data_IF_134682338047
#
_entry.id   IF_134682338047
#
_cell.length_a   1.000
_cell.length_b   1.000
_cell.length_c   1.000
_cell.angle_alpha   90.00
_cell.angle_beta   90.00
_cell.angle_gamma   90.00
#
_symmetry.space_group_name_H-M   'P 1'
#
loop_
_entity.id
_entity.type
_entity.pdbx_description
1 polymer ?
#
# COMPACT_ATOMS: atom_id res chain seq x y z
N UNK A 1 -13.52 7.56 -8.91
CA UNK A 1 -13.36 6.30 -7.88
C UNK A 1 -12.56 6.65 -7.28
N UNK A 2 -10.82 7.47 -7.44
CA UNK A 2 -9.65 7.64 -6.92
C UNK A 2 -10.16 9.27 -6.15
N UNK A 3 -10.59 9.70 -6.70
CA UNK A 3 -10.93 11.21 -6.32
C UNK A 3 -11.65 10.93 -5.48
N UNK A 4 -12.55 9.86 -5.29
CA UNK A 4 -13.58 9.89 -3.56
C UNK A 4 -12.77 9.06 -2.69
N UNK A 5 -11.90 8.26 -3.43
CA UNK A 5 -11.65 7.14 -1.73
C UNK A 5 -10.32 8.45 -1.23
N UNK A 6 -9.24 9.17 -2.09
CA UNK A 6 -8.80 10.17 -1.35
C UNK A 6 -9.09 11.29 -0.34
N UNK A 7 -11.02 11.32 -0.82
CA UNK A 7 -11.25 12.29 0.10
C UNK A 7 -12.29 11.91 1.57
N UNK A 8 -12.74 10.64 1.32
CA UNK A 8 -13.22 10.00 2.23
C UNK A 8 -12.37 8.64 2.87
N UNK A 9 -10.92 8.83 2.87
CA UNK A 9 -10.03 7.91 3.54
C UNK A 9 -10.74 8.06 5.01
N UNK A 10 -10.87 6.43 5.61
CA UNK A 10 -10.84 6.34 6.87
C UNK A 10 -10.15 6.82 7.68
N UNK A 11 -10.33 7.36 8.65
CA UNK A 11 -9.22 7.57 9.95
C UNK A 11 -10.38 7.02 10.88
N UNK A 12 -9.11 6.16 12.08
CA UNK A 12 -10.12 5.52 13.38
C UNK A 12 -10.27 7.39 14.17
N UNK A 13 -9.78 8.17 14.40
CA UNK A 13 -10.39 9.72 15.22
C UNK A 13 -11.24 10.56 14.48
N UNK A 14 -10.54 10.75 13.17
CA UNK A 14 -11.14 11.86 12.69
C UNK A 14 -12.53 11.39 11.22
N UNK A 15 -12.17 10.38 10.88
CA UNK A 15 -13.28 9.90 9.31
C UNK A 15 -13.14 8.65 10.36
N UNK A 16 -14.25 7.87 10.97
CA UNK A 16 -14.78 6.16 11.23
C UNK A 16 -15.45 5.95 10.45
N UNK A 17 -16.21 6.89 9.50
CA UNK A 17 -17.30 5.98 8.68
C UNK A 17 -16.19 6.26 7.36
N UNK A 18 -15.20 6.61 7.25
CA UNK A 18 -14.32 6.72 5.65
C UNK A 18 -14.47 5.21 4.82
N UNK A 19 -13.63 5.36 3.90
CA UNK A 19 -13.33 4.19 3.14
C UNK A 19 -11.99 3.58 3.67
N UNK A 20 -11.75 2.10 4.14
CA UNK A 20 -11.00 1.76 4.00
C UNK A 20 -10.03 1.19 2.53
N UNK A 21 -9.21 2.00 2.59
CA UNK A 21 -7.99 1.74 1.10
C UNK A 21 -7.40 0.38 1.58
N UNK A 22 -7.51 -0.50 0.41
CA UNK A 22 -7.24 -2.10 0.93
C UNK A 22 -6.47 -2.11 -0.30
N UNK A 23 -6.80 -1.21 -1.91
CA UNK A 23 -6.31 -1.38 -3.19
C UNK A 23 -5.03 -0.52 -3.25
N UNK A 24 -4.33 0.37 -2.68
CA UNK A 24 -3.03 1.04 -2.51
C UNK A 24 -1.97 0.23 -2.11
N UNK A 25 -1.00 -0.11 -2.93
CA UNK A 25 0.51 -0.69 -2.73
C UNK A 25 1.35 -0.30 -1.47
N UNK A 26 1.05 -0.13 -0.68
CA UNK A 26 1.63 -0.14 0.54
C UNK A 26 2.20 -0.74 1.83
N UNK A 27 3.43 -0.61 2.37
CA UNK A 27 3.47 -1.57 3.33
C UNK A 27 4.02 -0.43 4.73
N UNK A 28 2.83 -0.45 6.06
CA UNK A 28 2.77 0.15 7.35
C UNK A 28 3.32 -0.39 8.44
N UNK A 29 3.80 -1.28 8.09
CA UNK A 29 4.38 -2.20 9.33
C UNK A 29 5.00 -2.14 9.76
N UNK A 30 6.51 -1.02 9.27
CA UNK A 30 7.67 -1.38 9.70
C UNK A 30 7.47 0.71 9.41
N UNK A 31 6.75 1.69 9.26
CA UNK A 31 6.43 2.73 9.30
C UNK A 31 7.25 3.54 10.36
N UNK A 32 6.90 3.15 11.69
CA UNK A 32 7.66 3.71 13.14
C UNK A 32 9.38 2.99 12.99
N UNK A 33 9.36 2.37 12.58
CA UNK A 33 11.02 2.45 12.06
C UNK A 33 12.12 2.80 11.07
N UNK A 34 11.37 2.60 10.32
CA UNK A 34 11.87 3.92 9.47
C UNK A 34 11.85 5.14 8.97
N UNK A 35 10.85 5.57 9.68
CA UNK A 35 10.71 7.18 10.48
C UNK A 35 11.61 7.51 11.51
N UNK A 36 11.90 6.62 12.38
CA UNK A 36 12.96 6.97 13.60
C UNK A 36 14.14 6.65 12.85
N UNK A 37 14.60 6.07 11.92
CA UNK A 37 16.04 5.58 11.43
C UNK A 37 16.23 6.82 10.36
N UNK A 38 15.06 7.69 9.47
CA UNK A 38 15.30 8.76 8.98
C UNK A 38 15.49 10.48 9.94
N UNK A 39 14.99 10.22 10.71
CA UNK A 39 15.01 11.12 11.82
C UNK A 39 16.74 11.06 12.35
N UNK A 40 17.11 9.90 12.47
CA UNK A 40 18.46 9.84 13.15
C UNK A 40 19.42 10.14 12.46
N UNK A 41 19.52 10.23 11.29
CA UNK A 41 20.47 10.70 10.24
C UNK A 41 20.90 12.17 10.43
N UNK A 42 22.40 12.50 11.11
CA UNK A 42 22.88 13.49 11.56
C UNK A 42 23.56 13.95 10.27
N UNK A 43 23.82 15.60 9.66
CA UNK A 43 24.10 15.73 8.59
C UNK A 43 24.89 16.63 7.94
N UNK A 44 25.01 17.30 9.66
CA UNK A 44 26.27 18.58 9.74
C UNK A 44 27.77 17.85 9.28
N UNK A 45 28.04 17.68 8.17
CA UNK A 45 29.94 17.86 8.67
C UNK A 45 30.20 18.77 8.08
N UNK A 46 31.60 19.24 8.78
CA UNK A 46 32.01 20.69 7.94
C UNK A 46 32.80 20.23 6.32
N UNK A 47 32.62 19.65 5.88
CA UNK A 47 33.23 19.65 4.43
C UNK A 47 32.44 19.46 3.50
N UNK A 48 30.84 19.73 3.43
CA UNK A 48 29.86 19.83 3.21
C UNK A 48 29.41 21.57 2.73
N UNK A 49 30.28 22.59 3.30
CA UNK A 49 30.08 23.54 3.51
C UNK A 49 30.63 24.17 2.68
N UNK A 50 31.36 23.44 1.57
CA UNK A 50 32.20 23.71 0.22
C UNK A 50 32.05 22.48 -0.39
N UNK A 51 31.81 23.12 -1.86
CA UNK A 51 30.85 21.69 -3.17
C UNK A 51 32.02 20.79 -3.37
N UNK A 52 31.57 19.77 -2.50
CA UNK A 52 32.17 18.40 -3.02
C UNK A 52 32.22 17.63 -4.00
N UNK A 53 33.75 17.61 -5.07
CA UNK A 53 33.80 16.78 -5.90
C UNK A 53 33.23 15.88 -6.13
N UNK A 54 31.89 15.94 -6.79
CA UNK A 54 31.20 14.33 -7.55
C UNK A 54 30.63 14.76 -8.89
N UNK A 55 31.24 13.96 -9.83
CA UNK A 55 30.87 14.09 -11.22
C UNK A 55 29.47 13.77 -11.62
N UNK A 56 28.73 14.70 -11.90
CA UNK A 56 27.60 14.17 -12.84
C UNK A 56 27.37 14.42 -14.10
N UNK A 57 26.18 13.92 -14.32
CA UNK A 57 26.21 13.26 -16.15
C UNK A 57 26.44 15.19 -16.56
N UNK A 58 27.19 14.85 -17.79
CA UNK A 58 27.69 16.12 -18.44
C UNK A 58 26.12 17.42 -19.32
N UNK A 59 25.59 16.67 -19.61
CA UNK A 59 23.88 17.39 -19.91
C UNK A 59 23.06 17.81 -18.64
N UNK A 60 23.28 17.26 -17.51
CA UNK A 60 22.65 17.94 -16.41
C UNK A 60 23.32 19.14 -16.14
N UNK A 61 24.58 18.90 -15.91
CA UNK A 61 25.83 19.98 -15.45
C UNK A 61 25.62 21.28 -16.89
N UNK A 62 25.04 21.04 -17.73
CA UNK A 62 25.26 21.87 -18.93
C UNK A 62 23.89 22.99 -18.79
N UNK A 63 23.21 22.08 -18.33
CA UNK A 63 21.53 22.55 -18.21
C UNK A 63 21.96 24.09 -16.48
N UNK A 64 22.75 23.02 -15.42
CA UNK A 64 22.86 23.60 -13.93
C UNK A 64 23.50 25.01 -14.64
N UNK A 65 24.61 24.93 -15.47
CA UNK A 65 25.74 25.89 -15.55
C UNK A 65 24.61 27.20 -16.23
N UNK A 66 24.19 27.08 -16.99
CA UNK A 66 23.00 27.79 -17.51
C UNK A 66 22.01 28.26 -16.71
N UNK A 67 21.47 27.72 -15.98
CA UNK A 67 20.16 28.26 -14.71
C UNK A 67 20.58 29.03 -14.16
N UNK A 68 22.45 28.63 -13.45
CA UNK A 68 23.27 29.23 -11.99
C UNK A 68 23.52 30.82 -12.58
N UNK A 69 23.57 30.87 -13.77
CA UNK A 69 23.83 32.25 -14.27
C UNK A 69 22.42 32.58 -14.72
N UNK A 70 21.64 32.31 -14.54
CA UNK A 70 20.31 33.18 -14.91
C UNK A 70 19.03 33.40 -13.55
N UNK A 71 19.42 32.81 -12.38
CA UNK A 71 18.40 33.19 -11.44
C UNK A 71 19.00 32.64 -10.22
N UNK A 72 18.22 32.70 -9.23
CA UNK A 72 18.79 32.23 -7.62
C UNK A 72 18.54 31.01 -6.62
N UNK A 73 18.29 29.87 -7.93
CA UNK A 73 17.95 28.54 -7.56
C UNK A 73 19.00 27.53 -6.83
N UNK A 74 19.84 27.67 -5.78
CA UNK A 74 20.56 27.50 -4.96
C UNK A 74 20.06 26.48 -4.00
N UNK A 75 18.99 26.85 -3.69
CA UNK A 75 17.85 25.89 -3.04
C UNK A 75 17.36 24.67 -3.04
N UNK A 76 16.83 24.29 -4.47
CA UNK A 76 16.73 23.29 -5.51
C UNK A 76 17.67 22.02 -5.53
N UNK A 77 19.03 22.34 -5.76
CA UNK A 77 20.00 21.87 -5.88
C UNK A 77 20.58 21.57 -4.42
N UNK A 78 20.75 22.10 -3.64
CA UNK A 78 20.78 21.77 -2.80
C UNK A 78 20.01 20.63 -1.74
N UNK A 79 18.64 20.75 -2.54
CA UNK A 79 18.06 20.08 -1.58
C UNK A 79 17.93 18.93 -2.13
N UNK A 80 18.30 18.66 -3.94
CA UNK A 80 18.41 17.25 -4.54
C UNK A 80 20.12 16.93 -3.86
N UNK A 81 20.73 17.39 -3.67
CA UNK A 81 21.84 16.89 -2.74
C UNK A 81 21.99 16.27 -1.88
N UNK A 82 21.06 16.85 -0.83
CA UNK A 82 20.82 16.80 0.28
C UNK A 82 19.51 15.43 0.18
N UNK A 83 19.06 15.10 -0.69
CA UNK A 83 18.58 13.80 -0.58
C UNK A 83 19.04 12.98 -0.97
N UNK A 84 19.70 12.66 -2.24
CA UNK A 84 21.14 11.97 -2.81
C UNK A 84 22.04 11.08 -1.37
N UNK A 85 22.35 12.30 -0.80
CA UNK A 85 23.42 12.07 0.72
C UNK A 85 22.39 11.42 1.32
N UNK A 86 21.07 11.81 1.91
CA UNK A 86 20.42 11.20 2.81
C UNK A 86 20.16 9.59 2.73
N UNK A 87 19.83 9.72 1.45
CA UNK A 87 19.73 8.02 0.30
C UNK A 87 20.94 7.33 0.97
N UNK A 88 22.02 7.76 0.15
CA UNK A 88 23.50 7.34 0.42
C UNK A 88 23.63 6.71 1.62
N UNK A 89 23.63 7.64 2.68
CA UNK A 89 24.22 7.24 4.32
C UNK A 89 22.92 6.32 4.70
N UNK A 90 21.41 6.34 4.80
CA UNK A 90 20.57 5.55 5.15
C UNK A 90 20.98 3.76 4.07
N UNK A 91 21.29 4.23 2.84
CA UNK A 91 21.76 2.47 2.37
C UNK A 91 23.33 2.34 2.53
N UNK A 92 23.91 3.04 3.23
CA UNK A 92 25.50 2.57 3.50
C UNK A 92 25.55 1.29 5.43
N UNK A 93 24.22 1.65 5.86
CA UNK A 93 23.95 1.02 7.08
C UNK A 93 23.60 -0.61 6.61
N UNK A 94 24.09 -1.48 6.20
CA UNK A 94 23.77 -2.48 6.52
C UNK A 94 23.52 -3.13 7.37
N UNK A 95 23.77 -3.27 8.66
CA UNK A 95 23.53 -4.15 9.63
C UNK A 95 22.23 -3.10 9.94
N UNK A 96 21.54 -2.15 9.53
CA UNK A 96 20.33 -1.93 10.12
C UNK A 96 19.50 -2.60 9.15
N UNK A 97 19.24 -2.33 7.55
CA UNK A 97 19.01 -2.78 6.58
C UNK A 97 18.64 -4.20 6.99
N UNK A 98 19.49 -5.44 7.26
CA UNK A 98 19.68 -6.35 7.46
C UNK A 98 18.22 -7.22 8.92
N UNK A 99 18.74 -5.77 9.74
CA UNK A 99 18.08 -5.81 10.84
C UNK A 99 16.25 -5.87 10.31
N UNK A 100 15.90 -4.77 9.55
CA UNK A 100 14.89 -3.94 9.00
C UNK A 100 14.18 -5.29 8.25
N UNK A 101 14.84 -5.37 7.21
CA UNK A 101 14.48 -6.63 6.06
C UNK A 101 13.92 -8.01 6.93
N UNK A 102 14.66 -8.54 8.08
CA UNK A 102 14.26 -9.34 8.85
C UNK A 102 13.23 -9.48 9.61
N UNK A 103 12.73 -8.08 10.51
CA UNK A 103 11.52 -7.24 11.22
C UNK A 103 10.49 -7.31 10.26
N UNK A 104 10.83 -6.88 9.04
CA UNK A 104 9.45 -6.36 7.72
C UNK A 104 8.90 -8.25 7.34
N UNK A 105 10.22 -8.89 7.32
CA UNK A 105 9.23 -9.84 6.30
C UNK A 105 8.46 -10.94 7.95
N UNK A 106 9.05 -10.87 8.92
CA UNK A 106 8.76 -11.53 10.31
C UNK A 106 7.10 -10.72 10.51
N UNK A 107 6.80 -9.68 10.26
CA UNK A 107 5.77 -8.89 10.76
C UNK A 107 4.58 -9.08 9.52
N UNK A 108 4.97 -8.99 8.13
CA UNK A 108 4.34 -9.78 6.80
C UNK A 108 3.87 -10.94 7.23
N UNK A 109 4.63 -12.04 7.44
CA UNK A 109 4.15 -13.15 7.56
C UNK A 109 3.03 -13.52 8.75
N UNK A 110 3.45 -12.75 10.12
CA UNK A 110 2.49 -12.65 11.48
C UNK A 110 1.06 -12.25 10.33
N UNK A 111 1.23 -11.06 9.65
CA UNK A 111 0.03 -10.50 9.43
C UNK A 111 -0.82 -11.21 8.62
N UNK A 112 0.17 -11.79 7.39
CA UNK A 112 -0.59 -12.85 6.44
C UNK A 112 -1.08 -13.93 7.05
N UNK A 113 -0.82 -14.59 8.05
CA UNK A 113 -1.33 -15.73 8.46
C UNK A 113 -2.62 -15.53 9.25
N UNK A 114 -2.75 -14.53 9.99
CA UNK A 114 -3.42 -13.51 10.90
C UNK A 114 -4.96 -12.77 9.54
N UNK A 115 -4.45 -12.63 8.43
CA UNK A 115 -5.86 -12.08 8.05
C UNK A 115 -6.05 -13.14 7.43
N UNK A 116 -5.18 -14.44 6.60
CA UNK A 116 -5.74 -15.44 6.04
C UNK A 116 -6.99 -15.76 6.53
N UNK A 117 -6.07 -16.60 8.00
CA UNK A 117 -7.05 -17.08 8.92
C UNK A 117 -8.40 -16.40 8.91
N UNK A 118 -8.76 -15.18 9.29
CA UNK A 118 -9.63 -14.49 9.21
C UNK A 118 -10.89 -14.21 8.43
N UNK A 119 -9.89 -14.16 6.97
CA UNK A 119 -11.26 -14.41 6.28
C UNK A 119 -11.73 -15.63 5.87
N UNK A 120 -10.90 -17.01 6.47
CA UNK A 120 -11.53 -17.94 5.88
C UNK A 120 -12.06 -18.36 7.28
N UNK A 121 -12.33 -17.81 8.26
CA UNK A 121 -13.39 -17.71 8.98
C UNK A 121 -14.87 -17.10 8.79
N UNK A 122 -14.27 -15.97 8.27
CA UNK A 122 -15.96 -15.28 7.68
C UNK A 122 -16.69 -15.94 6.45
N UNK A 123 -15.79 -16.62 6.00
CA UNK A 123 -16.44 -17.54 4.57
C UNK A 123 -15.51 -18.49 3.96
N UNK A 124 -15.63 -20.34 4.79
CA UNK A 124 -14.76 -21.32 3.96
C UNK A 124 -14.76 -21.38 2.45
N UNK A 125 -15.32 -20.58 1.69
CA UNK A 125 -15.62 -20.87 0.10
C UNK A 125 -14.57 -20.02 -0.52
N UNK A 126 -14.16 -19.04 0.86
CA UNK A 126 -13.10 -17.92 -0.49
C UNK A 126 -11.83 -18.64 0.07
N UNK A 127 -10.87 -19.07 -0.98
CA UNK A 127 -9.62 -19.41 -1.19
C UNK A 127 -8.55 -18.37 -1.16
N UNK A 128 -7.48 -18.64 -0.27
CA UNK A 128 -6.46 -17.43 -0.61
C UNK A 128 -5.61 -18.35 -1.58
N UNK A 129 -5.28 -17.61 -2.11
CA UNK A 129 -3.58 -18.07 -3.18
C UNK A 129 -2.79 -17.76 -2.24
N UNK A 130 -1.52 -19.16 -1.71
CA UNK A 130 -0.52 -19.23 -1.17
C UNK A 130 0.48 -18.48 -1.73
N UNK A 131 1.11 -17.40 -1.29
CA UNK A 131 2.03 -16.06 -1.54
C UNK A 131 3.07 -16.64 -0.60
N UNK A 132 4.41 -16.47 -1.19
CA UNK A 132 5.90 -16.65 -0.11
C UNK A 132 6.29 -14.76 -0.22
N UNK A 133 5.61 -14.14 -1.19
CA UNK A 133 6.19 -12.48 -1.07
C UNK A 133 5.07 -11.73 -1.30
N UNK A 134 5.83 -10.26 -1.54
CA UNK A 134 4.78 -9.19 -1.21
C UNK A 134 3.99 -8.96 0.11
N UNK A 135 3.07 -8.13 -0.17
CA UNK A 135 2.26 -7.17 0.99
C UNK A 135 0.97 -7.43 0.53
N UNK A 136 0.12 -8.47 -0.34
CA UNK A 136 -1.39 -8.10 -0.69
C UNK A 136 -1.28 -9.84 -1.14
N UNK A 137 -2.75 -10.22 -0.48
CA UNK A 137 -3.39 -11.57 -0.55
C UNK A 137 -3.96 -11.60 -2.09
N UNK A 138 -4.26 -12.92 -2.77
CA UNK A 138 -5.00 -13.06 -3.93
C UNK A 138 -5.81 -13.69 -3.66
N UNK A 139 -7.31 -13.34 -3.46
CA UNK A 139 -8.55 -14.26 -3.13
C UNK A 139 -9.16 -14.46 -4.09
N UNK A 140 -9.87 -15.56 -3.68
CA UNK A 140 -10.73 -16.37 -4.84
C UNK A 140 -12.08 -15.71 -4.39
N UNK A 141 -12.46 -15.73 -4.57
CA UNK A 141 -14.46 -15.11 -4.58
C UNK A 141 -15.46 -15.77 -5.29
N UNK A 142 -15.15 -16.82 -6.24
CA UNK A 142 -15.60 -17.13 -7.23
C UNK A 142 -17.26 -18.01 -6.80
N UNK A 143 -17.15 -18.74 -5.78
CA UNK A 143 -17.51 -19.72 -5.23
C UNK A 143 -18.93 -18.88 -4.29
N UNK A 144 -18.39 -17.23 -4.30
CA UNK A 144 -19.66 -16.64 -3.39
C UNK A 144 -20.24 -16.17 -4.49
N UNK A 145 -19.47 -15.54 -5.94
CA UNK A 145 -20.66 -15.23 -7.11
C UNK A 145 -21.71 -16.12 -7.64
N UNK A 146 -23.15 -15.46 -8.19
CA UNK A 146 -24.13 -16.09 -8.38
C UNK A 146 -23.50 -16.71 -9.56
N UNK A 147 -23.15 -16.03 -10.79
CA UNK A 147 -22.68 -16.46 -11.88
C UNK A 147 -21.03 -16.10 -11.98
N UNK A 148 -20.31 -16.67 -12.75
CA UNK A 148 -18.55 -16.51 -12.92
C UNK A 148 -18.68 -15.53 -13.78
N UNK A 149 -18.95 -14.37 -13.97
CA UNK A 149 -18.80 -12.97 -14.79
C UNK A 149 -18.00 -12.22 -14.21
N UNK A 150 -17.80 -10.97 -14.63
CA UNK A 150 -17.80 -9.51 -14.74
C UNK A 150 -17.88 -9.00 -14.07
N UNK A 151 -19.61 -8.83 -14.57
CA UNK A 151 -20.67 -8.08 -14.11
C UNK A 151 -21.17 -8.54 -12.51
N UNK A 152 -20.85 -9.96 -12.06
CA UNK A 152 -21.42 -10.52 -10.65
C UNK A 152 -20.42 -10.01 -10.24
N UNK A 153 -18.46 -9.83 -10.28
CA UNK A 153 -17.30 -9.44 -9.88
C UNK A 153 -17.72 -7.74 -9.14
N UNK A 154 -17.64 -7.14 -10.59
CA UNK A 154 -18.38 -5.77 -10.34
C UNK A 154 -19.77 -5.22 -9.37
N UNK A 155 -20.91 -6.10 -9.57
CA UNK A 155 -21.77 -5.85 -8.15
C UNK A 155 -20.91 -6.33 -6.83
N UNK A 156 -20.13 -7.69 -6.86
CA UNK A 156 -19.76 -7.75 -5.45
C UNK A 156 -18.52 -6.90 -5.16
N UNK A 157 -17.98 -6.22 -6.02
CA UNK A 157 -16.78 -4.79 -5.79
C UNK A 157 -17.56 -4.10 -5.01
N UNK A 158 -18.51 -3.16 -6.02
CA UNK A 158 -19.66 -2.03 -5.63
C UNK A 158 -20.38 -2.30 -4.44
N UNK A 159 -20.55 -3.49 -3.55
CA UNK A 159 -21.41 -3.50 -2.31
C UNK A 159 -20.34 -3.44 -1.44
N UNK A 160 -19.03 -4.14 -1.76
CA UNK A 160 -17.63 -3.72 -0.52
C UNK A 160 -17.84 -3.01 -0.44
N UNK A 161 -17.17 -2.03 -1.47
CA UNK A 161 -17.14 -0.83 -1.51
C UNK A 161 -18.67 0.33 -1.01
N UNK A 162 -19.70 0.11 -0.87
CA UNK A 162 -20.44 0.82 -0.61
C UNK A 162 -20.78 0.37 0.89
N UNK A 163 -19.77 -0.83 1.66
CA UNK A 163 -19.66 -1.14 2.92
C UNK A 163 -18.49 -0.39 3.62
N UNK A 164 -17.98 0.42 2.82
CA UNK A 164 -16.62 1.18 3.47
C UNK A 164 -15.62 0.42 3.01
N UNK A 165 -15.32 -0.52 2.44
CA UNK A 165 -14.11 -1.26 1.86
C UNK A 165 -13.67 -1.13 0.63
N UNK A 166 -12.70 -0.85 0.13
CA UNK A 166 -11.97 -0.53 -1.34
C UNK A 166 -11.29 -2.00 -1.81
N UNK A 167 -11.34 -3.01 -2.69
CA UNK A 167 -10.62 -3.78 -2.88
C UNK A 167 -9.96 -3.83 -4.13
N UNK A 168 -9.17 -4.12 -4.74
CA UNK A 168 -9.17 -3.93 -6.28
C UNK A 168 -9.14 -5.81 -6.89
N UNK A 169 -10.17 -5.59 -7.68
CA UNK A 169 -10.81 -6.97 -8.57
C UNK A 169 -9.94 -6.93 -8.87
N UNK A 170 -9.91 -8.15 -10.27
CA UNK A 170 -9.11 -9.06 -11.19
C UNK A 170 -9.26 -8.16 -12.45
N UNK A 171 -10.44 -7.75 -13.07
CA UNK A 171 -10.52 -7.23 -14.17
C UNK A 171 -9.64 -6.17 -14.09
N UNK A 172 -9.98 -5.00 -13.11
CA UNK A 172 -8.71 -3.98 -12.91
C UNK A 172 -7.27 -4.46 -13.32
N UNK A 173 -6.88 -5.54 -12.98
CA UNK A 173 -5.49 -5.92 -12.96
C UNK A 173 -4.74 -6.95 -14.72
N UNK A 174 -5.95 -7.06 -15.77
CA UNK A 174 -6.40 -7.73 -16.30
C UNK A 174 -6.34 -9.18 -16.22
N UNK A 175 -6.82 -9.63 -15.18
CA UNK A 175 -6.98 -11.24 -14.91
C UNK A 175 -8.31 -11.95 -15.66
N UNK A 176 -7.31 -12.85 -16.68
CA UNK A 176 -8.32 -13.82 -17.21
C UNK A 176 -9.82 -14.14 -17.42
N UNK A 177 -9.77 -14.43 -15.66
CA UNK A 177 -10.99 -15.15 -14.96
C UNK A 177 -11.47 -14.21 -13.77
N UNK A 178 -12.99 -13.80 -13.45
CA UNK A 178 -13.71 -13.39 -12.75
C UNK A 178 -13.75 -13.64 -11.57
N UNK A 179 -14.34 -13.18 -10.39
CA UNK A 179 -13.87 -13.30 -9.14
C UNK A 179 -12.60 -13.04 -8.39
N UNK A 180 -11.72 -13.15 -8.87
CA UNK A 180 -10.48 -12.79 -8.35
C UNK A 180 -10.24 -11.33 -7.55
N UNK A 181 -9.74 -11.31 -6.08
CA UNK A 181 -9.49 -10.36 -5.59
C UNK A 181 -8.02 -9.61 -4.71
N UNK A 182 -7.45 -8.85 -5.28
CA UNK A 182 -6.18 -8.26 -4.18
C UNK A 182 -6.63 -7.68 -2.94
N UNK A 183 -6.58 -8.21 -2.11
CA UNK A 183 -6.81 -6.92 -0.60
C UNK A 183 -4.92 -6.90 -0.09
N UNK A 184 -4.60 -5.43 -0.03
CA UNK A 184 -3.41 -5.03 0.52
C UNK A 184 -3.82 -5.42 2.47
N UNK A 185 -2.80 -6.20 3.17
CA UNK A 185 -2.98 -6.41 4.15
C UNK A 185 -1.90 -5.76 4.96
N UNK A 186 -0.78 -5.15 4.74
CA UNK A 186 0.23 -4.68 5.32
C UNK A 186 -0.46 -3.04 5.87
N UNK A 187 -1.47 -3.01 5.99
CA UNK A 187 -1.97 -1.68 7.07
C UNK A 187 -2.11 -1.59 8.61
N UNK A 188 -1.90 -0.93 9.39
CA UNK A 188 -2.52 -0.47 10.66
C UNK A 188 -3.10 -1.84 11.74
N UNK A 189 -3.04 -2.31 12.48
CA UNK A 189 -3.63 -3.45 13.30
C UNK A 189 -5.15 -2.88 13.29
N UNK A 190 -5.25 -1.75 13.69
CA UNK A 190 -6.94 -1.46 14.22
C UNK A 190 -7.62 -1.29 12.53
N UNK A 191 -6.87 -0.52 11.86
CA UNK A 191 -7.57 -0.80 10.03
C UNK A 191 -7.73 -2.04 9.61
N UNK A 192 -7.14 -2.69 9.92
CA UNK A 192 -7.10 -4.72 9.52
C UNK A 192 -8.30 -5.09 9.78
N UNK A 193 -8.62 -4.62 11.61
CA UNK A 193 -9.73 -5.05 11.86
C UNK A 193 -11.13 -4.70 11.48
N UNK A 194 -11.16 -3.40 11.50
CA UNK A 194 -12.13 -2.48 10.97
C UNK A 194 -12.58 -2.92 9.51
N UNK A 195 -11.48 -3.03 8.67
CA UNK A 195 -11.48 -3.65 6.82
C UNK A 195 -12.08 -5.59 7.16
N UNK A 196 -11.72 -6.28 7.85
CA UNK A 196 -12.25 -7.24 8.28
C UNK A 196 -13.87 -7.55 8.52
N UNK A 197 -13.79 -6.70 9.84
CA UNK A 197 -15.55 -6.36 10.02
C UNK A 197 -16.18 -6.11 9.07
N UNK A 198 -16.09 -5.18 8.28
CA UNK A 198 -16.73 -4.73 7.06
C UNK A 198 -16.83 -5.19 5.95
N UNK A 199 -15.81 -6.16 5.97
CA UNK A 199 -15.85 -6.99 4.72
C UNK A 199 -16.62 -8.04 4.50
N UNK A 200 -16.93 -8.95 5.75
CA UNK A 200 -17.62 -9.60 6.90
C UNK A 200 -19.37 -8.78 6.36
N UNK A 201 -19.83 -7.64 6.81
CA UNK A 201 -20.74 -7.03 6.63
C UNK A 201 -20.88 -6.83 5.28
N UNK A 202 -20.27 -6.41 4.57
CA UNK A 202 -20.75 -6.28 2.87
C UNK A 202 -20.47 -7.81 2.20
N UNK A 203 -20.25 -8.71 2.22
CA UNK A 203 -20.14 -9.98 1.98
C UNK A 203 -21.88 -10.61 2.42
N UNK A 204 -22.24 -10.64 3.65
CA UNK A 204 -23.63 -10.85 4.22
C UNK A 204 -24.55 -9.69 3.43
N UNK A 205 -24.35 -8.90 3.28
CA UNK A 205 -25.29 -7.91 2.25
C UNK A 205 -25.68 -8.77 1.11
N UNK A 206 -24.41 -8.79 0.54
CA UNK A 206 -24.55 -9.42 -1.20
C UNK A 206 -24.78 -10.91 -0.98
N UNK A 207 -25.17 -11.72 -0.44
CA UNK A 207 -25.65 -13.12 -0.19
C UNK A 207 -27.31 -12.68 0.08
N UNK A 208 -27.73 -12.15 0.53
CA UNK A 208 -29.40 -11.53 1.00
C UNK A 208 -29.34 -11.11 -0.36
N UNK A 209 -29.36 -9.86 -1.42
CA UNK A 209 -29.27 -9.89 -2.28
C UNK A 209 -29.09 -10.38 -3.34
N UNK A 210 -28.57 -11.56 -3.69
CA UNK A 210 -28.58 -12.67 -4.57
C UNK A 210 -30.00 -13.87 -4.27
N UNK A 211 -29.91 -13.79 -3.06
CA UNK A 211 -31.32 -15.04 -2.76
C UNK A 211 -32.97 -14.43 -2.84
N UNK A 212 -32.47 -13.15 -2.81
CA UNK A 212 -33.59 -12.50 -3.00
C UNK A 212 -34.21 -12.33 -4.68
N UNK A 213 -33.50 -12.07 -5.40
CA UNK A 213 -32.88 -12.21 -6.84
C UNK A 213 -33.23 -13.54 -7.57
N UNK A 214 -33.31 -14.76 -7.07
CA UNK A 214 -33.46 -16.23 -7.13
C UNK A 214 -35.11 -16.44 -7.03
N UNK A 215 -35.86 -15.16 -6.72
CA UNK A 215 -37.47 -15.85 -6.38
C UNK A 215 -37.95 -15.02 -7.25
#
# INVERSE_FOLDING_TARGET
>A
MDTLLNRNSYDDELNPNGICNCGVAENYLCENELISKLQSIQIWKTNYIYYPYSLGQKSLRQVLYRMMISSGLTGIISLLGYLIEKTATFLSDQEWIDSYIKLNRSRLTQQYAKVKKTIENIDNRIYIRPAKAGFFIWADFRSLLHEVTFEEEARLFQVICEHGVYLVSGSFLGCVQPGWFRIIFSVKEKWIEEILKRLKKGLDVYRQLTVASSV
#
